data_IF_410879838503
#
_entry.id   IF_410879838503
#
_cell.length_a   1.000
_cell.length_b   1.000
_cell.length_c   1.000
_cell.angle_alpha   90.00
_cell.angle_beta   90.00
_cell.angle_gamma   90.00
#
_symmetry.space_group_name_H-M   'P 1'
#
loop_
_entity.id
_entity.type
_entity.pdbx_description
1 polymer ?
#
# COMPACT_ATOMS: atom_id res chain seq x y z
N UNK A 1 -27.97 -17.62 24.44
CA UNK A 1 -27.92 -17.31 23.37
C UNK A 1 -26.27 -16.82 23.25
N UNK A 2 -25.59 -16.90 21.68
CA UNK A 2 -24.30 -17.37 21.18
C UNK A 2 -24.19 -15.53 21.49
N UNK A 3 -22.37 -15.18 21.89
CA UNK A 3 -22.09 -14.47 21.66
C UNK A 3 -22.06 -13.64 19.78
N UNK A 4 -22.29 -12.11 19.32
CA UNK A 4 -22.22 -11.54 18.30
C UNK A 4 -20.71 -11.57 18.06
N UNK A 5 -20.50 -11.97 16.20
CA UNK A 5 -18.96 -12.07 16.30
C UNK A 5 -18.89 -10.69 16.09
N UNK A 6 -17.29 -10.32 16.18
CA UNK A 6 -16.33 -8.78 16.61
C UNK A 6 -16.79 -8.28 14.75
N UNK A 7 -17.20 -9.52 13.75
CA UNK A 7 -16.72 -8.66 12.39
C UNK A 7 -18.31 -8.01 11.97
N UNK A 8 -19.47 -8.60 12.55
CA UNK A 8 -20.89 -7.94 12.72
C UNK A 8 -20.86 -6.58 13.28
N UNK A 9 -20.11 -6.03 14.11
CA UNK A 9 -20.22 -5.02 14.54
C UNK A 9 -19.75 -3.48 13.16
N UNK A 10 -20.71 -2.78 13.19
CA UNK A 10 -20.35 -2.08 11.83
C UNK A 10 -19.04 -1.28 12.22
N UNK A 11 -18.40 -1.23 13.27
CA UNK A 11 -17.13 -0.14 13.93
C UNK A 11 -16.35 -0.80 13.22
N UNK A 12 -16.39 -2.60 13.30
CA UNK A 12 -15.17 -3.64 12.95
C UNK A 12 -15.28 -3.39 11.51
N UNK A 13 -16.45 -3.55 11.06
CA UNK A 13 -16.69 -3.74 9.36
C UNK A 13 -15.76 -2.35 8.76
N UNK A 14 -15.78 -1.10 9.34
CA UNK A 14 -15.58 0.26 9.06
C UNK A 14 -13.88 0.22 9.16
N UNK A 15 -13.25 -0.85 10.03
CA UNK A 15 -12.15 -0.62 9.57
C UNK A 15 -11.48 -1.57 8.63
N UNK A 16 -11.84 -1.99 8.41
CA UNK A 16 -11.36 -3.72 7.93
C UNK A 16 -11.67 -4.01 6.49
N UNK A 17 -13.15 -3.15 6.25
CA UNK A 17 -13.84 -3.40 4.50
C UNK A 17 -13.14 -2.37 3.75
N UNK A 18 -12.93 -0.97 3.92
CA UNK A 18 -12.19 -0.05 3.16
C UNK A 18 -10.34 -0.80 3.13
N UNK A 19 -10.07 -1.12 4.42
CA UNK A 19 -8.68 -1.96 3.89
C UNK A 19 -8.60 -2.67 3.30
N UNK A 20 -9.80 -4.11 3.13
CA UNK A 20 -10.25 -5.11 1.83
C UNK A 20 -10.12 -4.46 0.44
N UNK A 21 -10.88 -3.55 -0.03
CA UNK A 21 -11.13 -2.52 -1.04
C UNK A 21 -9.65 -2.31 -1.27
N UNK A 22 -8.96 -1.56 -0.59
CA UNK A 22 -7.61 -0.86 -1.03
C UNK A 22 -7.12 -1.79 -1.47
N UNK A 23 -7.24 -3.24 -0.53
CA UNK A 23 -5.54 -4.29 -1.03
C UNK A 23 -5.86 -4.61 -2.91
N UNK A 24 -7.02 -4.76 -3.08
CA UNK A 24 -7.51 -4.94 -4.29
C UNK A 24 -7.52 -3.94 -5.17
N UNK A 25 -7.80 -2.69 -4.62
CA UNK A 25 -7.36 -1.45 -5.57
C UNK A 25 -5.72 -1.19 -5.87
N UNK A 26 -4.80 -1.33 -4.80
CA UNK A 26 -3.68 -1.38 -5.00
C UNK A 26 -3.03 -2.60 -5.57
N UNK A 27 -3.79 -3.79 -5.87
CA UNK A 27 -3.05 -4.74 -6.96
C UNK A 27 -3.36 -4.37 -7.87
N UNK A 28 -4.35 -4.24 -8.80
CA UNK A 28 -4.95 -3.84 -9.89
C UNK A 28 -4.27 -1.91 -10.45
N UNK A 29 -3.48 -1.30 -9.65
CA UNK A 29 -3.07 -0.62 -9.86
C UNK A 29 -1.13 -0.60 -10.09
N UNK A 30 -0.67 -1.55 -9.27
CA UNK A 30 0.56 -2.18 -9.48
C UNK A 30 -0.09 -3.11 -11.25
N UNK A 31 -0.59 -3.81 -11.48
CA UNK A 31 -0.90 -4.71 -12.62
C UNK A 31 -0.30 -3.29 -13.98
N UNK A 32 -1.07 -2.15 -13.70
CA UNK A 32 -1.24 -0.66 -14.55
C UNK A 32 0.19 -0.58 -14.36
N UNK A 33 0.64 -0.09 -13.09
CA UNK A 33 1.97 0.53 -13.21
C UNK A 33 3.26 -0.32 -13.74
N UNK A 34 2.94 -1.85 -14.27
CA UNK A 34 4.02 -2.76 -14.70
C UNK A 34 3.53 -2.71 -16.42
N UNK A 35 2.21 -2.57 -16.50
CA UNK A 35 2.52 -2.46 -17.55
C UNK A 35 2.74 -0.56 -18.52
N UNK A 36 2.43 0.25 -17.87
CA UNK A 36 2.81 1.26 -18.12
C UNK A 36 4.71 1.38 -17.91
N UNK A 37 5.68 0.67 -17.15
CA UNK A 37 6.80 0.77 -17.25
C UNK A 37 7.34 -0.30 -18.22
N UNK A 38 6.44 -1.24 -18.86
CA UNK A 38 7.05 -2.03 -19.85
C UNK A 38 6.88 -1.35 -21.47
N UNK A 39 5.64 -0.70 -21.36
CA UNK A 39 5.26 0.19 -22.38
C UNK A 39 6.84 1.36 -22.58
N UNK A 40 7.02 1.93 -21.76
CA UNK A 40 7.60 3.19 -21.52
C UNK A 40 9.42 2.80 -21.40
N UNK A 41 9.74 1.66 -21.02
CA UNK A 41 11.10 0.67 -21.57
C UNK A 41 10.91 0.68 -22.76
N UNK A 42 9.84 0.23 -23.72
CA UNK A 42 10.04 -0.02 -25.15
C UNK A 42 10.40 1.09 -25.66
N UNK A 43 9.97 2.18 -24.80
CA UNK A 43 10.05 4.05 -25.92
C UNK A 43 11.41 4.36 -25.35
N UNK A 44 11.73 3.81 -24.41
CA UNK A 44 13.12 4.43 -24.42
C UNK A 44 14.76 3.72 -25.07
N UNK A 45 13.88 2.44 -25.60
CA UNK A 45 14.91 1.64 -26.08
C UNK A 45 14.93 2.17 -27.66
N UNK A 46 13.61 2.93 -28.02
CA UNK A 46 13.62 3.58 -29.44
C UNK A 46 14.06 4.64 -29.38
N UNK A 47 14.58 5.38 -28.15
CA UNK A 47 14.89 7.10 -28.28
C UNK A 47 14.01 7.79 -27.79
N UNK A 48 12.92 7.14 -27.50
CA UNK A 48 11.45 7.97 -27.09
C UNK A 48 11.70 8.39 -25.56
N UNK A 49 11.95 9.93 -24.89
CA UNK A 49 11.80 9.90 -23.60
C UNK A 49 10.50 10.62 -23.14
N UNK A 50 9.75 10.87 -24.09
CA UNK A 50 8.37 11.20 -23.60
C UNK A 50 7.91 10.93 -22.60
N UNK A 51 7.38 9.85 -22.09
CA UNK A 51 6.86 9.21 -21.22
C UNK A 51 7.60 9.24 -19.73
N UNK A 52 8.33 9.23 -20.18
CA UNK A 52 9.52 8.98 -18.74
C UNK A 52 9.47 10.06 -17.63
N UNK A 53 9.34 11.39 -17.45
CA UNK A 53 8.57 12.00 -16.63
C UNK A 53 7.05 11.80 -15.75
N UNK A 54 5.95 11.60 -16.78
CA UNK A 54 4.82 11.20 -16.24
C UNK A 54 5.08 9.30 -15.58
N UNK A 55 5.67 8.02 -15.93
CA UNK A 55 6.35 7.15 -15.43
C UNK A 55 7.06 7.12 -14.01
N UNK A 56 7.69 8.45 -13.97
CA UNK A 56 8.77 8.79 -12.82
C UNK A 56 7.80 9.22 -11.84
N UNK A 57 7.16 10.48 -12.30
CA UNK A 57 6.10 11.38 -11.24
C UNK A 57 4.49 9.93 -10.77
N UNK A 58 4.59 9.23 -11.49
CA UNK A 58 3.14 8.24 -11.23
C UNK A 58 4.04 7.17 -10.53
N UNK A 59 4.87 6.65 -10.61
CA UNK A 59 5.69 5.34 -9.73
C UNK A 59 6.05 6.18 -8.52
N UNK A 60 6.76 7.55 -7.89
CA UNK A 60 6.35 7.95 -7.12
C UNK A 60 5.54 8.47 -5.88
N UNK A 61 4.25 8.53 -6.72
CA UNK A 61 3.30 8.99 -5.81
C UNK A 61 2.60 7.63 -5.65
N UNK A 62 2.66 6.86 -6.19
CA UNK A 62 2.03 5.39 -5.76
C UNK A 62 2.77 4.51 -4.77
N UNK A 63 3.69 5.10 -5.27
CA UNK A 63 5.31 4.18 -4.09
C UNK A 63 5.06 4.83 -2.70
N UNK A 64 4.38 6.38 -2.43
CA UNK A 64 4.46 7.04 -1.66
C UNK A 64 2.88 6.28 -0.94
N UNK A 65 1.79 6.51 -1.97
CA UNK A 65 0.35 6.46 -0.97
C UNK A 65 0.41 5.16 -0.52
N UNK A 66 1.01 3.93 -1.41
CA UNK A 66 0.70 3.00 -1.15
C UNK A 66 1.14 2.15 -0.01
N UNK A 67 2.80 2.66 -0.10
CA UNK A 67 3.45 2.27 1.00
C UNK A 67 3.21 3.04 2.75
N UNK A 68 2.32 3.97 3.05
CA UNK A 68 1.87 4.67 3.77
C UNK A 68 0.37 3.79 4.20
N UNK A 69 -0.27 3.94 3.82
CA UNK A 69 -1.36 3.06 3.46
C UNK A 69 -1.41 1.51 3.81
N UNK A 70 -0.37 1.05 3.58
CA UNK A 70 -0.06 -0.46 3.92
C UNK A 70 0.15 -0.86 5.34
N UNK A 71 1.44 0.01 5.49
CA UNK A 71 1.68 0.40 6.87
C UNK A 71 0.73 0.34 7.85
N UNK A 72 -0.15 1.27 7.41
CA UNK A 72 -1.26 1.76 8.68
C UNK A 72 -2.13 1.05 8.52
N UNK A 73 -2.55 0.15 7.41
CA UNK A 73 -3.53 -0.81 7.25
C UNK A 73 -3.29 -2.13 8.38
N UNK A 74 -1.90 -2.66 7.89
CA UNK A 74 -1.14 -3.68 8.43
C UNK A 74 -1.66 -3.64 10.39
N UNK A 75 -1.30 -2.24 11.03
CA UNK A 75 -0.96 -1.80 12.21
C UNK A 75 -2.87 -1.76 12.75
N UNK A 76 -3.80 -1.45 12.05
CA UNK A 76 -5.45 -1.17 11.94
C UNK A 76 -5.83 -2.31 12.06
N UNK A 77 -5.30 -4.05 11.18
CA UNK A 77 -5.57 -5.13 11.04
C UNK A 77 -5.39 -5.64 12.95
N UNK A 78 -3.87 -5.47 13.29
CA UNK A 78 -3.16 -6.10 14.34
C UNK A 78 -3.94 -5.57 16.05
N UNK A 79 -4.34 -4.25 15.37
CA UNK A 79 -5.65 -3.57 16.92
C UNK A 79 -6.88 -4.19 16.78
N UNK A 80 -7.41 -4.75 15.83
CA UNK A 80 -8.56 -5.17 15.37
C UNK A 80 -9.11 -6.60 15.71
N UNK A 81 -7.95 -7.24 15.86
CA UNK A 81 -7.45 -8.36 17.07
C UNK A 81 -6.96 -8.67 18.17
N UNK A 82 -7.75 -7.39 19.07
CA UNK A 82 -7.82 -6.97 20.16
C UNK A 82 -6.45 -7.88 20.81
N UNK A 83 -6.72 -8.12 22.37
CA UNK A 83 -5.17 -8.66 22.50
C UNK A 83 -4.29 -9.62 22.12
N UNK A 84 -4.92 -10.42 21.50
CA UNK A 84 -4.15 -11.78 20.51
C UNK A 84 -3.64 -11.00 19.69
N UNK A 85 -3.69 -10.06 18.74
CA UNK A 85 -3.13 -9.19 17.99
C UNK A 85 -2.09 -8.74 17.97
N UNK A 86 -1.45 -8.71 19.59
CA UNK A 86 0.00 -8.41 20.42
C UNK A 86 0.66 -9.50 20.01
N UNK A 87 0.42 -10.95 20.52
CA UNK A 87 0.64 -12.01 20.31
C UNK A 87 1.70 -12.24 18.92
N UNK A 88 2.80 -12.23 18.74
CA UNK A 88 3.63 -13.06 17.33
C UNK A 88 2.84 -14.42 16.65
N UNK A 89 1.93 -14.84 17.62
CA UNK A 89 1.17 -16.53 17.37
C UNK A 89 0.28 -15.60 15.87
N UNK A 90 0.01 -14.38 16.18
CA UNK A 90 -1.21 -13.84 14.90
C UNK A 90 0.02 -13.15 13.72
N UNK A 91 1.29 -13.27 13.72
CA UNK A 91 1.99 -13.19 12.77
C UNK A 91 1.85 -11.35 12.57
N UNK A 92 0.75 -10.62 12.67
CA UNK A 92 0.57 -9.06 12.59
C UNK A 92 2.02 -8.44 12.67
N UNK A 93 1.96 -8.32 14.06
CA UNK A 93 3.56 -7.66 14.43
C UNK A 93 5.05 -7.59 13.73
N UNK A 94 5.15 -9.23 13.45
CA UNK A 94 5.90 -9.90 12.60
C UNK A 94 5.74 -8.61 11.46
N UNK A 95 4.79 -8.75 10.62
CA UNK A 95 4.07 -8.51 9.25
C UNK A 95 4.88 -6.90 9.10
N UNK A 96 4.11 -5.82 10.31
CA UNK A 96 4.58 -4.61 10.18
C UNK A 96 5.79 -4.31 10.70
N UNK A 97 6.60 -5.09 11.20
CA UNK A 97 7.86 -5.01 11.39
C UNK A 97 8.83 -4.92 10.04
N UNK A 98 8.39 -5.95 9.23
CA UNK A 98 9.17 -6.27 7.96
C UNK A 98 8.28 -5.18 7.11
N UNK A 99 7.52 -4.92 7.04
CA UNK A 99 6.68 -3.32 6.30
C UNK A 99 7.08 -2.02 6.89
N UNK A 100 7.28 -1.67 7.56
CA UNK A 100 7.49 -0.66 8.08
C UNK A 100 8.79 0.34 7.24
N UNK A 101 9.97 -0.48 6.79
CA UNK A 101 10.77 0.52 6.37
C UNK A 101 10.16 0.63 4.75
N UNK A 102 9.25 0.40 4.44
CA UNK A 102 8.54 0.03 2.78
C UNK A 102 8.42 2.24 2.30
N UNK A 103 7.77 2.96 3.88
CA UNK A 103 7.89 4.23 3.35
C UNK A 103 9.51 4.70 3.00
N UNK A 104 10.24 4.45 3.89
CA UNK A 104 11.29 5.14 3.62
C UNK A 104 12.62 4.51 2.78
N UNK A 105 12.20 3.51 1.90
CA UNK A 105 13.03 2.51 0.60
C UNK A 105 13.00 3.50 -0.38
N UNK A 106 13.82 3.08 -1.36
CA UNK A 106 13.22 4.04 -2.36
C UNK A 106 13.11 5.58 -2.87
N UNK A 107 13.23 6.04 -1.55
CA UNK A 107 12.91 7.37 -1.59
C UNK A 107 12.09 7.89 -0.38
N UNK A 108 12.42 8.58 0.88
CA UNK A 108 11.09 8.99 1.57
C UNK A 108 9.94 9.99 1.11
N UNK A 109 8.64 8.74 1.79
CA UNK A 109 7.57 9.44 1.34
C UNK A 109 6.74 10.88 0.49
N UNK A 110 7.65 11.86 2.08
CA UNK A 110 7.18 13.00 1.91
C UNK A 110 8.24 13.88 0.41
N UNK A 111 9.46 13.55 0.40
CA UNK A 111 10.55 13.52 -0.78
C UNK A 111 9.46 12.98 -2.41
N UNK A 112 9.10 11.69 -2.03
CA UNK A 112 8.28 11.17 -3.34
C UNK A 112 6.95 11.79 -3.56
N UNK A 113 6.58 12.06 -2.73
CA UNK A 113 4.79 12.88 -2.67
C UNK A 113 5.56 14.58 -3.58
N UNK A 114 6.24 15.06 -2.97
CA UNK A 114 6.86 16.62 -3.60
C UNK A 114 7.52 16.24 -4.81
N UNK A 115 7.81 15.24 -5.36
CA UNK A 115 8.58 14.36 -6.84
C UNK A 115 7.60 14.87 -7.71
N UNK A 116 6.15 14.42 -7.21
CA UNK A 116 4.90 13.47 -8.42
C UNK A 116 4.13 15.12 -8.24
N UNK A 117 3.91 16.16 -7.31
CA UNK A 117 3.28 17.16 -7.38
C UNK A 117 4.15 18.37 -8.13
N UNK A 118 5.52 18.19 -8.69
CA UNK A 118 6.33 19.24 -9.30
C UNK A 118 6.18 18.67 -10.87
#
# INVERSE_FOLDING_TARGET
>A
EPETQVLDYQTQQFKLFPLLASAYAMKFAGHYMMKLYTEVTKEISEGNLKSLPELHATSAGLKAFCSELCCNGIELCRLSCGGHGYSAASGLPQLYADYSPSPTYEGENTVMLLQTAR
#
